data_IF_126736865924
#
_entry.id   IF_126736865924
#
_cell.length_a   1.000
_cell.length_b   1.000
_cell.length_c   1.000
_cell.angle_alpha   90.00
_cell.angle_beta   90.00
_cell.angle_gamma   90.00
#
_symmetry.space_group_name_H-M   'P 1'
#
loop_
_entity.id
_entity.type
_entity.pdbx_description
1 polymer ?
#
# COMPACT_ATOMS: atom_id res chain seq x y z
N UNK A 1 22.12 11.08 9.51
CA UNK A 1 22.17 11.55 8.04
C UNK A 1 20.63 11.04 7.90
N UNK A 2 19.59 11.96 7.44
CA UNK A 2 18.03 11.58 6.97
C UNK A 2 18.66 10.68 5.82
N UNK A 3 17.68 9.57 6.21
CA UNK A 3 18.46 8.33 5.04
C UNK A 3 16.94 8.23 3.67
N UNK A 4 15.99 9.24 4.26
CA UNK A 4 14.67 9.19 3.40
C UNK A 4 14.09 7.97 3.47
N UNK A 5 13.85 7.61 4.35
CA UNK A 5 13.32 5.77 4.65
C UNK A 5 12.02 6.16 5.54
N UNK A 6 11.16 5.23 5.82
CA UNK A 6 9.73 5.85 6.30
C UNK A 6 9.34 4.13 7.19
N UNK A 7 9.16 3.99 7.99
CA UNK A 7 9.25 2.27 8.97
C UNK A 7 7.87 2.34 8.70
N UNK A 8 7.04 1.20 8.72
CA UNK A 8 5.90 0.77 8.56
C UNK A 8 5.45 -0.27 9.05
N UNK A 9 4.39 -0.56 9.80
CA UNK A 9 4.17 -2.16 9.89
C UNK A 9 2.48 -2.50 9.68
N UNK A 10 2.76 -3.59 9.30
CA UNK A 10 1.18 -4.33 9.11
C UNK A 10 1.21 -5.46 10.60
N UNK A 11 0.08 -4.97 11.32
CA UNK A 11 -0.02 -5.93 12.36
C UNK A 11 -1.59 -6.88 12.19
N UNK A 12 -1.47 -8.28 12.09
CA UNK A 12 -2.73 -8.86 12.49
C UNK A 12 -3.07 -9.94 13.55
N UNK A 13 -3.94 -8.71 14.18
CA UNK A 13 -4.37 -8.97 15.97
C UNK A 13 -5.20 -10.67 15.57
N UNK A 14 -5.44 -11.44 16.65
CA UNK A 14 -5.97 -12.09 16.85
C UNK A 14 -7.23 -11.38 17.22
N UNK A 15 -7.98 -11.60 16.92
CA UNK A 15 -9.76 -11.13 16.63
C UNK A 15 -10.78 -11.93 17.91
N UNK A 16 -11.62 -11.49 18.43
CA UNK A 16 -12.93 -11.78 18.62
C UNK A 16 -14.07 -10.90 18.00
N UNK A 17 -14.53 -12.00 17.28
CA UNK A 17 -15.90 -11.29 16.80
C UNK A 17 -16.87 -10.76 18.32
N UNK A 18 -17.39 -9.59 17.37
CA UNK A 18 -18.30 -8.46 18.33
C UNK A 18 -17.39 -8.12 19.91
N UNK A 19 -16.69 -9.13 20.18
CA UNK A 19 -15.44 -8.45 21.93
C UNK A 19 -14.83 -6.86 21.48
N UNK A 20 -15.07 -5.98 21.18
CA UNK A 20 -14.91 -4.80 20.91
C UNK A 20 -13.79 -4.34 21.90
N UNK A 21 -13.41 -4.71 22.74
CA UNK A 21 -12.81 -4.45 24.10
C UNK A 21 -11.93 -5.38 24.00
N UNK A 22 -11.47 -6.33 23.68
CA UNK A 22 -10.30 -7.97 23.61
C UNK A 22 -9.92 -7.54 22.74
N UNK A 23 -10.37 -6.76 21.11
CA UNK A 23 -9.76 -6.64 20.17
C UNK A 23 -9.17 -5.19 19.94
N UNK A 24 -9.84 -4.22 20.73
CA UNK A 24 -8.77 -2.82 21.08
C UNK A 24 -7.88 -2.68 21.99
N UNK A 25 -7.90 -4.17 22.99
CA UNK A 25 -6.99 -4.15 23.56
C UNK A 25 -5.61 -4.82 23.12
N UNK A 26 -5.72 -6.07 22.35
CA UNK A 26 -4.99 -6.29 20.80
C UNK A 26 -4.24 -5.29 20.07
N UNK A 27 -4.49 -4.32 19.75
CA UNK A 27 -4.38 -3.17 18.46
C UNK A 27 -3.65 -2.51 19.31
N UNK A 28 -3.75 -1.84 20.92
CA UNK A 28 -3.45 -0.69 21.77
C UNK A 28 -2.03 -1.49 21.88
N UNK A 29 -1.51 -3.43 22.61
CA UNK A 29 -0.39 -3.76 22.57
C UNK A 29 0.14 -4.02 21.51
N UNK A 30 -0.12 -4.59 20.33
CA UNK A 30 0.62 -4.24 18.81
C UNK A 30 1.20 -2.52 18.51
N UNK A 31 0.20 -1.72 18.43
CA UNK A 31 0.25 -0.34 18.53
C UNK A 31 1.99 0.35 19.34
N UNK A 32 1.73 -0.13 20.46
CA UNK A 32 2.82 -0.27 21.65
C UNK A 32 4.07 -0.56 20.56
N UNK A 33 3.93 -2.02 20.80
CA UNK A 33 5.36 -2.79 19.96
C UNK A 33 5.44 -2.39 18.32
N UNK A 34 5.01 -1.85 18.02
CA UNK A 34 5.15 -1.11 16.63
C UNK A 34 6.17 0.23 17.07
N UNK A 35 5.77 1.22 17.92
CA UNK A 35 6.53 2.17 18.15
C UNK A 35 7.46 2.24 19.14
N UNK A 36 7.39 1.11 19.87
CA UNK A 36 9.35 0.48 20.11
C UNK A 36 10.18 0.17 18.99
N UNK A 37 9.56 -0.73 17.93
CA UNK A 37 10.21 -0.89 16.77
C UNK A 37 10.74 0.38 15.76
N UNK A 38 10.36 1.85 16.45
CA UNK A 38 10.37 2.95 15.37
C UNK A 38 9.48 3.40 14.35
N UNK A 39 8.33 2.11 14.10
CA UNK A 39 7.17 1.87 13.38
C UNK A 39 6.13 4.19 13.20
N UNK A 40 6.36 4.45 11.84
CA UNK A 40 5.81 5.68 11.99
C UNK A 40 4.21 5.45 11.31
N UNK A 41 3.58 4.50 11.12
CA UNK A 41 2.67 4.09 10.24
C UNK A 41 2.68 2.53 11.14
N UNK A 42 1.36 1.69 11.48
CA UNK A 42 1.01 0.57 12.06
C UNK A 42 -0.61 0.67 11.11
N UNK A 43 -0.46 -0.58 10.64
CA UNK A 43 -2.07 -1.09 9.64
C UNK A 43 -2.83 -1.96 10.55
N UNK A 44 -4.04 -2.46 10.41
CA UNK A 44 -4.73 -3.14 11.29
C UNK A 44 -5.70 -3.71 10.18
N UNK A 45 -6.12 -4.70 10.19
CA UNK A 45 -7.52 -5.41 9.45
C UNK A 45 -8.88 -4.71 8.88
N UNK A 46 -9.11 -4.50 7.98
CA UNK A 46 -10.75 -4.14 8.22
C UNK A 46 -11.83 -4.81 9.05
N UNK A 47 -12.39 -3.84 9.93
CA UNK A 47 -13.18 -3.91 10.75
C UNK A 47 -12.71 -4.49 11.93
N UNK A 48 -11.24 -4.65 12.31
CA UNK A 48 -10.09 -4.81 13.18
C UNK A 48 -10.80 -4.52 14.45
N UNK A 49 -11.80 -3.77 14.99
CA UNK A 49 -12.21 -3.11 16.29
C UNK A 49 -13.48 -4.41 16.59
N UNK A 50 -14.16 -4.76 15.20
CA UNK A 50 -15.60 -5.82 15.50
C UNK A 50 -15.45 -7.06 15.48
N UNK A 51 -14.30 -7.42 14.51
CA UNK A 51 -14.25 -8.52 13.62
C UNK A 51 -15.45 -8.45 12.24
N UNK A 52 -14.57 -8.45 11.17
CA UNK A 52 -15.48 -8.51 9.42
C UNK A 52 -16.65 -9.22 9.91
N UNK A 53 -16.65 -10.37 10.13
CA UNK A 53 -17.84 -11.53 10.54
C UNK A 53 -18.96 -11.68 11.29
N UNK A 54 -19.01 -10.14 11.82
CA UNK A 54 -20.24 -10.05 12.86
C UNK A 54 -21.83 -9.94 12.34
N UNK A 55 -22.01 -10.01 10.74
CA UNK A 55 -22.96 -10.34 9.80
C UNK A 55 -23.82 -9.00 10.42
N UNK A 56 -25.48 -9.92 10.79
CA UNK A 56 -26.81 -9.13 11.11
C UNK A 56 -26.71 -8.47 12.73
N UNK A 57 -25.25 -8.62 12.95
CA UNK A 57 -24.86 -7.95 14.40
C UNK A 57 -24.07 -6.19 13.94
N UNK A 58 -23.94 -6.20 13.05
CA UNK A 58 -24.34 -4.78 12.43
C UNK A 58 -25.09 -3.94 12.94
N UNK A 59 -26.42 -4.55 12.98
CA UNK A 59 -27.31 -3.52 13.23
C UNK A 59 -27.84 -3.47 14.59
N UNK A 60 -26.90 -4.24 15.54
CA UNK A 60 -26.94 -3.47 16.91
C UNK A 60 -26.43 -2.40 17.22
N UNK A 61 -27.46 -1.49 17.89
CA UNK A 61 -27.08 -0.12 18.60
C UNK A 61 -25.67 -0.24 19.73
N UNK A 62 -25.67 -1.41 20.19
CA UNK A 62 -24.73 -1.90 21.26
C UNK A 62 -23.17 -2.24 20.71
N UNK A 63 -23.31 -2.98 19.45
CA UNK A 63 -22.13 -2.90 18.95
C UNK A 63 -21.83 -2.28 18.91
N UNK A 64 -22.69 -0.60 17.84
CA UNK A 64 -21.77 0.30 17.14
C UNK A 64 -21.36 0.94 18.42
N UNK A 65 -22.39 1.41 19.06
CA UNK A 65 -21.54 2.51 19.85
C UNK A 65 -20.49 1.81 21.13
N UNK A 66 -20.62 0.39 21.16
CA UNK A 66 -19.14 0.00 22.12
C UNK A 66 -17.94 0.20 21.13
N UNK A 67 -17.85 -0.13 20.01
CA UNK A 67 -16.93 -0.07 18.41
C UNK A 67 -16.45 1.63 18.50
N UNK A 68 -17.38 2.52 19.01
CA UNK A 68 -16.81 3.29 19.01
C UNK A 68 -16.22 4.38 20.39
N UNK A 69 -16.42 3.85 21.44
CA UNK A 69 -15.95 3.39 22.06
C UNK A 69 -14.38 2.86 22.82
N UNK A 70 -14.07 1.62 21.68
CA UNK A 70 -13.26 1.34 21.28
C UNK A 70 -12.05 2.01 20.51
N UNK A 71 -12.70 2.45 19.83
CA UNK A 71 -11.83 3.17 18.84
C UNK A 71 -11.35 4.56 19.81
N UNK A 72 -12.41 5.25 20.74
CA UNK A 72 -11.58 5.99 21.40
C UNK A 72 -10.74 5.93 22.32
N UNK A 73 -10.80 4.63 23.10
CA UNK A 73 -9.64 3.67 24.03
C UNK A 73 -8.60 3.93 22.86
N UNK A 74 -8.66 3.72 21.81
CA UNK A 74 -7.17 3.48 20.75
C UNK A 74 -6.76 4.80 21.01
N UNK A 75 -7.68 5.41 20.34
CA UNK A 75 -7.05 7.78 19.82
C UNK A 75 -6.67 7.47 21.35
N UNK A 76 -7.19 7.81 22.83
CA UNK A 76 -6.09 8.24 23.77
C UNK A 76 -5.08 7.34 24.01
N UNK A 77 -5.11 6.01 23.77
CA UNK A 77 -3.35 5.22 23.84
C UNK A 77 -2.83 5.98 23.21
N UNK A 78 -2.69 6.93 21.60
CA UNK A 78 -1.99 6.88 20.76
C UNK A 78 -1.63 8.57 21.40
N UNK A 79 -2.62 9.29 22.18
CA UNK A 79 -1.78 10.30 22.93
C UNK A 79 0.23 10.42 23.69
N UNK A 80 0.55 11.44 22.83
CA UNK A 80 2.16 11.61 23.01
C UNK A 80 3.09 10.37 22.41
N UNK A 81 2.27 10.00 21.64
CA UNK A 81 2.91 8.89 20.79
C UNK A 81 3.15 9.32 19.21
N UNK A 82 4.40 9.09 18.42
CA UNK A 82 4.62 9.64 17.28
C UNK A 82 4.05 8.43 16.16
N UNK A 83 3.56 7.52 16.59
CA UNK A 83 3.14 6.19 15.56
C UNK A 83 1.61 6.72 15.05
N UNK A 84 1.09 6.78 14.05
CA UNK A 84 -0.01 6.63 13.44
C UNK A 84 -0.51 5.61 13.08
N UNK A 85 -1.95 5.15 13.46
CA UNK A 85 -2.50 3.97 13.81
C UNK A 85 -3.64 3.95 12.33
N UNK A 86 -3.68 2.89 12.01
CA UNK A 86 -5.22 2.68 11.14
C UNK A 86 -5.67 1.49 11.24
N UNK A 87 -6.69 1.95 11.58
CA UNK A 87 -8.19 0.59 12.16
C UNK A 87 -8.71 0.32 11.44
N UNK A 88 -9.90 -0.67 11.06
CA UNK A 88 -11.39 -0.93 10.58
C UNK A 88 -12.07 -0.83 11.50
N UNK A 89 -13.08 -0.25 11.03
CA UNK A 89 -14.28 -0.43 12.49
C UNK A 89 -16.02 0.75 11.16
N UNK A 90 -16.77 -0.09 11.94
CA UNK A 90 -17.66 0.58 11.64
C UNK A 90 -18.45 2.13 11.99
N UNK A 91 -18.87 2.69 11.02
CA UNK A 91 -19.07 4.62 11.45
C UNK A 91 -19.82 4.57 10.85
N UNK A 92 -21.40 5.03 11.56
CA UNK A 92 -22.72 6.01 11.22
C UNK A 92 -22.81 6.98 11.00
N UNK A 93 -22.68 7.64 10.14
CA UNK A 93 -23.38 8.68 9.10
C UNK A 93 -24.30 9.00 8.12
N UNK A 94 -24.86 10.31 8.22
CA UNK A 94 -26.59 10.37 8.13
C UNK A 94 -27.19 9.16 8.15
N UNK A 95 -27.54 8.74 9.32
CA UNK A 95 -28.14 7.36 8.86
C UNK A 95 -28.34 6.52 8.26
N UNK A 96 -27.12 6.21 7.73
CA UNK A 96 -26.28 5.01 7.29
C UNK A 96 -25.09 4.45 7.91
N UNK A 97 -24.73 3.23 7.72
CA UNK A 97 -24.01 2.58 8.05
C UNK A 97 -22.20 2.41 7.12
N UNK A 98 -20.81 2.75 7.51
CA UNK A 98 -20.33 2.29 6.83
C UNK A 98 -18.99 1.62 7.19
N UNK A 99 -18.14 0.58 6.14
CA UNK A 99 -17.18 0.29 6.70
C UNK A 99 -15.84 1.04 6.32
N UNK A 100 -15.33 1.44 7.51
CA UNK A 100 -14.58 2.55 7.48
C UNK A 100 -12.78 1.97 7.96
N UNK A 101 -11.90 2.72 7.66
CA UNK A 101 -10.67 3.14 7.97
C UNK A 101 -10.19 4.40 8.99
N UNK A 102 -10.19 3.94 10.02
CA UNK A 102 -9.92 5.77 10.58
C UNK A 102 -8.72 5.87 10.92
N UNK A 103 -8.09 7.13 10.89
CA UNK A 103 -6.66 7.02 10.99
C UNK A 103 -6.52 7.90 12.58
N UNK A 104 -5.74 7.72 13.47
CA UNK A 104 -5.73 7.85 14.50
C UNK A 104 -4.05 8.26 15.00
N UNK A 105 -4.03 9.57 15.85
CA UNK A 105 -2.66 9.66 16.13
C UNK A 105 -2.68 10.67 17.26
N UNK A 106 -1.92 10.78 17.90
CA UNK A 106 -1.49 11.20 19.27
C UNK A 106 -2.82 12.41 20.16
N UNK A 107 -3.96 11.40 20.35
CA UNK A 107 -4.98 11.76 21.07
C UNK A 107 -5.96 12.24 19.99
N UNK A 108 -6.17 11.89 18.67
CA UNK A 108 -7.47 12.41 18.07
C UNK A 108 -7.26 11.41 16.55
N UNK A 109 -8.20 11.90 15.74
CA UNK A 109 -8.91 11.30 14.81
C UNK A 109 -8.60 12.14 13.58
N UNK A 110 -7.84 12.09 12.34
CA UNK A 110 -7.03 12.47 11.81
C UNK A 110 -7.58 12.49 10.26
N UNK A 111 -8.81 11.34 10.13
CA UNK A 111 -9.67 11.30 8.83
C UNK A 111 -10.36 10.02 9.26
N UNK A 112 -11.33 9.69 8.47
CA UNK A 112 -12.15 8.57 8.44
C UNK A 112 -11.93 8.46 6.42
N UNK A 113 -12.13 7.30 6.30
CA UNK A 113 -12.12 6.70 4.97
C UNK A 113 -13.11 5.78 4.80
N UNK A 114 -14.46 5.60 4.30
CA UNK A 114 -15.15 4.82 4.05
C UNK A 114 -15.06 3.90 2.48
N UNK A 115 -15.18 2.39 2.49
CA UNK A 115 -14.72 1.65 1.67
C UNK A 115 -15.97 2.04 0.40
N UNK A 116 -15.66 2.28 -0.84
CA UNK A 116 -16.63 2.42 -1.86
C UNK A 116 -16.95 0.99 -2.90
N UNK A 117 -16.38 0.41 -2.40
CA UNK A 117 -16.68 -1.07 -3.66
C UNK A 117 -17.43 -1.77 -2.15
N UNK A 118 -18.66 -2.51 -2.16
CA UNK A 118 -19.17 -3.17 -1.48
C UNK A 118 -19.31 -4.54 -2.41
N UNK A 119 -18.88 -5.98 -1.90
CA UNK A 119 -18.84 -6.98 -2.45
C UNK A 119 -20.24 -7.45 -2.16
N UNK A 120 -21.40 -7.53 -3.27
CA UNK A 120 -22.56 -8.33 -2.71
C UNK A 120 -22.57 -10.05 -3.64
N UNK A 121 -21.20 -10.68 -3.98
CA UNK A 121 -21.52 -12.06 -4.65
C UNK A 121 -20.79 -12.83 -3.76
N UNK A 122 -21.04 -13.89 -4.39
CA UNK A 122 -20.64 -15.47 -3.77
C UNK A 122 -20.77 -15.48 -2.32
N UNK A 123 -19.31 -15.38 -1.53
CA UNK A 123 -19.64 -15.18 0.03
C UNK A 123 -19.64 -14.03 0.89
N UNK A 124 -19.75 -13.12 0.13
CA UNK A 124 -20.27 -11.77 0.64
C UNK A 124 -21.40 -10.91 0.12
N UNK A 125 -22.16 -10.33 1.35
CA UNK A 125 -23.21 -9.50 1.43
C UNK A 125 -23.24 -8.05 1.68
N UNK A 126 -21.80 -7.43 1.87
CA UNK A 126 -21.48 -6.47 2.71
C UNK A 126 -22.76 -5.19 2.39
N UNK A 127 -23.41 -5.06 0.92
CA UNK A 127 -24.30 -4.16 0.59
C UNK A 127 -25.31 -4.40 1.76
N UNK A 128 -25.74 -5.76 2.39
CA UNK A 128 -26.72 -5.60 3.30
C UNK A 128 -26.92 -4.97 4.83
N UNK A 129 -25.66 -4.50 4.73
CA UNK A 129 -25.12 -3.84 6.29
C UNK A 129 -24.50 -2.32 6.16
N UNK A 130 -24.10 -2.05 4.87
CA UNK A 130 -22.92 -1.01 4.64
C UNK A 130 -23.55 -0.29 3.62
N UNK A 131 -23.18 1.00 3.85
CA UNK A 131 -23.45 2.10 2.23
C UNK A 131 -22.03 2.25 1.95
N UNK A 132 -22.50 2.63 0.69
CA UNK A 132 -20.66 3.02 -0.23
C UNK A 132 -20.33 4.00 -0.16
N UNK A 133 -19.19 3.89 0.15
CA UNK A 133 -18.22 5.57 0.31
C UNK A 133 -18.60 6.50 -0.88
N UNK A 134 -19.03 5.66 -2.19
CA UNK A 134 -19.26 6.85 -3.24
C UNK A 134 -20.68 8.12 -2.49
N UNK A 135 -20.95 8.06 -1.80
CA UNK A 135 -22.49 9.15 -1.25
C UNK A 135 -21.05 10.17 -0.70
N UNK A 136 -19.73 9.50 -0.63
CA UNK A 136 -19.05 11.13 -0.57
C UNK A 136 -18.03 11.57 -1.95
N UNK A 137 -18.22 11.45 -2.88
CA UNK A 137 -17.88 11.89 -4.13
C UNK A 137 -18.53 12.37 -5.00
N UNK A 138 -19.28 13.41 -4.59
CA UNK A 138 -20.40 14.49 -5.23
C UNK A 138 -19.54 16.09 -5.75
N UNK A 139 -20.12 16.51 -6.58
CA UNK A 139 -19.25 17.69 -6.94
C UNK A 139 -18.89 18.39 -5.53
N UNK A 140 -19.75 18.72 -4.84
CA UNK A 140 -19.63 19.57 -3.50
C UNK A 140 -18.92 19.26 -2.48
N UNK A 141 -18.04 18.32 -2.77
CA UNK A 141 -16.87 18.11 -1.74
C UNK A 141 -15.70 18.19 -2.18
N UNK A 142 -15.80 19.71 -2.88
CA UNK A 142 -14.54 20.02 -3.27
C UNK A 142 -13.59 20.58 -2.19
N UNK A 143 -12.69 20.05 -2.38
CA UNK A 143 -11.47 20.27 -0.89
C UNK A 143 -11.05 22.17 -0.81
N UNK A 144 -11.92 22.56 -0.40
CA UNK A 144 -12.21 23.68 -0.10
C UNK A 144 -12.01 24.01 1.70
N UNK A 145 -12.49 25.40 1.88
CA UNK A 145 -12.00 25.88 3.63
C UNK A 145 -10.66 25.85 4.02
N UNK A 146 -10.72 25.93 5.44
CA UNK A 146 -9.69 25.94 6.24
C UNK A 146 -9.35 24.75 7.08
N UNK A 147 -7.94 24.42 7.29
CA UNK A 147 -8.01 23.12 8.34
C UNK A 147 -8.38 24.03 9.84
N UNK A 148 -9.01 23.41 10.55
CA UNK A 148 -9.29 23.72 12.12
C UNK A 148 -8.57 22.56 12.28
N UNK A 149 -7.55 22.62 13.58
CA UNK A 149 -7.18 22.19 14.23
C UNK A 149 -6.45 22.46 15.97
N UNK A 150 -7.90 22.49 16.80
CA UNK A 150 -7.89 23.25 18.32
C UNK A 150 -7.37 22.19 19.18
N UNK A 151 -6.43 20.85 18.76
CA UNK A 151 -5.95 20.01 19.79
C UNK A 151 -6.73 19.00 20.14
N UNK A 152 -7.97 18.76 20.04
CA UNK A 152 -9.29 18.10 20.01
C UNK A 152 -10.25 17.98 18.66
N UNK A 153 -10.16 18.97 17.73
CA UNK A 153 -10.65 18.53 16.56
C UNK A 153 -10.04 18.98 15.44
N UNK A 154 -10.23 17.99 14.63
CA UNK A 154 -9.17 17.80 13.41
C UNK A 154 -9.66 17.77 12.07
N UNK A 155 -10.40 18.74 11.41
CA UNK A 155 -11.14 18.93 10.36
C UNK A 155 -10.95 20.01 9.14
N UNK A 156 -11.23 19.88 7.73
CA UNK A 156 -11.76 21.01 6.79
C UNK A 156 -12.72 21.45 7.08
N UNK A 157 -13.42 22.70 7.03
CA UNK A 157 -14.26 23.12 7.45
C UNK A 157 -15.52 23.34 5.67
N UNK A 158 -14.92 23.39 5.17
CA UNK A 158 -15.38 23.57 3.61
C UNK A 158 -15.83 21.65 3.16
N UNK A 159 -15.60 21.11 3.68
CA UNK A 159 -16.38 19.26 3.77
C UNK A 159 -17.73 19.22 4.06
N UNK A 160 -18.92 18.80 3.55
CA UNK A 160 -20.23 18.58 3.80
C UNK A 160 -20.34 17.14 4.71
N UNK A 161 -19.17 16.93 4.45
CA UNK A 161 -18.92 15.16 5.04
C UNK A 161 -17.98 15.55 6.53
N UNK A 162 -18.82 16.21 7.30
CA UNK A 162 -17.66 16.56 8.91
C UNK A 162 -18.89 15.87 9.76
N UNK A 163 -18.21 14.58 10.52
CA UNK A 163 -18.89 13.99 11.23
C UNK A 163 -18.03 14.21 13.13
N UNK A 164 -18.94 13.73 13.87
CA UNK A 164 -18.62 14.23 15.07
C UNK A 164 -18.29 12.35 15.66
N UNK A 165 -17.27 12.27 16.05
CA UNK A 165 -16.81 10.62 16.29
C UNK A 165 -16.18 10.67 17.15
N UNK A 166 -16.64 9.54 18.90
CA UNK A 166 -15.80 9.49 19.59
C UNK A 166 -15.53 11.13 20.62
N UNK A 167 -16.72 11.68 20.23
CA UNK A 167 -17.00 12.63 20.84
C UNK A 167 -15.85 14.19 19.91
N UNK A 168 -15.16 14.38 19.10
CA UNK A 168 -14.40 14.82 17.90
C UNK A 168 -14.81 15.24 17.19
N UNK A 169 -14.59 16.47 16.35
CA UNK A 169 -15.02 16.89 14.82
C UNK A 169 -13.67 16.27 13.71
N UNK A 170 -13.78 15.45 12.73
CA UNK A 170 -13.53 14.81 11.43
C UNK A 170 -13.71 15.24 10.31
N UNK A 171 -12.82 14.81 9.49
CA UNK A 171 -13.79 14.68 7.87
C UNK A 171 -13.91 13.33 8.09
N UNK A 172 -15.15 12.48 7.22
CA UNK A 172 -14.99 10.91 6.24
C UNK A 172 -15.25 11.18 4.97
N UNK A 173 -14.07 10.82 4.13
CA UNK A 173 -13.99 10.93 2.79
C UNK A 173 -13.11 9.79 2.20
N UNK A 174 -13.53 9.32 0.90
CA UNK A 174 -12.32 8.64 0.41
C UNK A 174 -11.15 9.50 -0.35
N UNK A 175 -11.59 10.47 -0.29
CA UNK A 175 -10.64 11.75 -1.03
C UNK A 175 -9.51 11.88 -0.09
N UNK A 176 -9.20 11.21 0.78
CA UNK A 176 -8.30 11.67 2.33
C UNK A 176 -6.75 11.59 1.70
N UNK A 177 -5.99 12.21 2.04
CA UNK A 177 -4.69 11.83 1.81
C UNK A 177 -3.48 12.48 3.58
N UNK A 178 -2.60 11.59 4.20
CA UNK A 178 -2.02 12.12 4.98
C UNK A 178 -0.73 12.02 5.22
N UNK A 179 -0.12 13.04 5.28
CA UNK A 179 1.30 13.44 5.55
C UNK A 179 2.03 12.78 7.13
N UNK A 180 3.09 12.15 6.85
CA UNK A 180 3.94 11.64 7.96
C UNK A 180 4.86 12.06 8.03
N UNK A 181 5.54 13.16 8.48
CA UNK A 181 7.00 13.21 8.41
C UNK A 181 7.42 13.70 6.67
N UNK A 182 8.44 12.42 5.52
CA UNK A 182 8.33 12.47 4.35
C UNK A 182 7.79 11.68 4.01
N UNK A 183 6.55 10.89 4.08
CA UNK A 183 6.12 10.63 3.64
C UNK A 183 4.41 10.57 3.44
N UNK A 184 3.49 10.67 2.80
CA UNK A 184 2.39 10.84 2.31
C UNK A 184 1.74 9.07 1.80
N UNK A 185 0.76 9.40 2.47
CA UNK A 185 -0.44 8.04 2.46
C UNK A 185 -1.92 8.06 2.17
N UNK A 186 -2.69 7.14 1.21
CA UNK A 186 -3.93 7.36 1.15
C UNK A 186 -4.44 5.84 1.46
N UNK A 187 -5.59 5.78 1.44
CA UNK A 187 -6.53 4.19 2.18
C UNK A 187 -7.19 3.39 0.91
N UNK A 188 -7.13 2.74 1.15
CA UNK A 188 -7.91 1.44 0.26
C UNK A 188 -9.03 0.42 1.27
N UNK A 189 -10.08 0.11 1.01
CA UNK A 189 -10.48 -1.22 1.82
C UNK A 189 -10.97 -2.25 0.90
N UNK A 190 -9.75 -3.29 1.47
CA UNK A 190 -10.32 -4.67 0.55
C UNK A 190 -10.76 -4.67 -0.57
N UNK A 191 -12.06 -5.29 -1.14
CA UNK A 191 -12.33 -4.81 -2.80
C UNK A 191 -12.03 -3.22 -3.61
N UNK A 192 -12.08 -2.70 -2.27
CA UNK A 192 -11.52 -1.60 -3.41
C UNK A 192 -10.71 -1.45 -4.53
N UNK A 193 -9.34 -2.25 -4.12
CA UNK A 193 -8.30 -3.10 -4.44
C UNK A 193 -8.54 -3.94 -6.18
N UNK A 194 -9.52 -4.97 -5.74
CA UNK A 194 -10.32 -6.14 -6.97
C UNK A 194 -11.02 -4.78 -7.87
N UNK A 195 -10.93 -4.14 -8.16
CA UNK A 195 -12.04 -3.21 -8.86
C UNK A 195 -10.73 -2.79 -10.58
N UNK A 196 -11.30 -2.70 -11.58
CA UNK A 196 -10.38 -2.54 -12.59
C UNK A 196 -9.90 -1.59 -12.20
N UNK A 197 -10.43 -0.54 -11.84
CA UNK A 197 -9.77 1.21 -11.15
C UNK A 197 -9.78 1.27 -9.82
N UNK A 198 -8.46 0.90 -9.43
CA UNK A 198 -8.92 0.39 -7.87
C UNK A 198 -8.65 2.26 -7.47
N UNK A 199 -9.12 2.68 -6.19
CA UNK A 199 -8.66 4.14 -5.40
C UNK A 199 -7.55 4.42 -5.68
N UNK A 200 -6.31 3.27 -4.89
CA UNK A 200 -4.47 3.53 -5.58
C UNK A 200 -4.49 4.20 -7.06
N UNK A 201 -5.29 4.18 -7.75
CA UNK A 201 -4.92 4.51 -8.88
C UNK A 201 -5.22 6.36 -9.26
N UNK A 202 -6.00 6.65 -8.76
CA UNK A 202 -5.96 7.84 -8.41
C UNK A 202 -5.08 8.81 -7.05
N UNK A 203 -5.32 7.75 -5.78
CA UNK A 203 -4.41 8.21 -4.77
C UNK A 203 -2.97 8.80 -5.09
N UNK A 204 -2.28 7.66 -5.70
CA UNK A 204 -0.87 7.67 -5.89
C UNK A 204 -0.56 8.86 -7.44
N UNK A 205 -1.42 9.37 -8.20
CA UNK A 205 -0.88 10.81 -8.79
C UNK A 205 -1.60 11.94 -8.06
N UNK A 206 -2.05 11.69 -7.14
CA UNK A 206 -2.71 12.88 -6.03
C UNK A 206 -1.69 13.31 -5.57
N UNK A 207 -0.95 11.89 -4.77
CA UNK A 207 0.06 12.72 -3.95
C UNK A 207 0.60 11.44 -2.88
N UNK A 208 -0.17 10.43 -2.93
CA UNK A 208 0.42 8.96 -1.76
C UNK A 208 1.28 8.06 -3.13
N UNK A 209 2.62 8.51 -1.90
CA UNK A 209 3.77 7.81 -1.76
C UNK A 209 3.37 6.47 -1.12
N UNK A 210 2.54 5.89 -0.30
CA UNK A 210 1.95 4.86 0.63
C UNK A 210 0.85 4.57 0.10
N UNK A 211 0.20 3.28 -0.47
CA UNK A 211 -1.05 2.78 -0.43
C UNK A 211 -0.96 2.12 0.91
N UNK A 212 -2.26 1.98 1.55
CA UNK A 212 -2.85 1.03 2.78
C UNK A 212 -3.99 0.70 2.51
N UNK A 213 -4.08 -0.82 2.58
CA UNK A 213 -5.35 -1.97 2.34
C UNK A 213 -5.27 -2.35 3.34
N UNK A 214 -6.95 -1.87 3.78
CA UNK A 214 -6.95 -2.68 5.28
C UNK A 214 -8.07 -3.73 4.63
N UNK A 215 -8.01 -5.05 5.01
CA UNK A 215 -8.62 -6.24 4.05
C UNK A 215 -9.13 -7.18 5.37
N UNK A 216 -10.65 -8.01 4.78
CA UNK A 216 -10.50 -9.10 5.09
C UNK A 216 -11.12 -10.06 3.99
N UNK A 217 -9.57 -10.58 3.57
CA UNK A 217 -9.69 -11.47 2.84
C UNK A 217 -9.88 -12.59 2.93
N UNK A 218 -10.41 -13.14 3.00
CA UNK A 218 -11.10 -15.27 2.88
C UNK A 218 -10.20 -15.85 1.75
N UNK A 219 -9.32 -16.70 2.60
CA UNK A 219 -8.61 -17.66 1.83
C UNK A 219 -9.68 -19.23 1.12
N UNK A 220 -9.19 -19.06 0.06
CA UNK A 220 -9.48 -19.87 -1.47
C UNK A 220 -8.30 -20.62 -1.58
N UNK A 221 -8.91 -21.69 -2.56
CA UNK A 221 -7.14 -22.63 -3.04
C UNK A 221 -6.74 -21.43 -3.85
N UNK A 222 -5.55 -21.36 -4.34
CA UNK A 222 -4.61 -20.49 -4.74
C UNK A 222 -4.49 -19.28 -4.83
N UNK A 223 -5.64 -18.72 -4.26
CA UNK A 223 -5.74 -16.85 -4.25
C UNK A 223 -4.53 -16.06 -4.14
N UNK A 224 -3.92 -16.95 -3.10
CA UNK A 224 -2.97 -16.13 -2.09
C UNK A 224 -1.69 -15.79 -2.83
N UNK A 225 -1.13 -16.54 -4.24
CA UNK A 225 -0.28 -16.30 -5.40
C UNK A 225 -0.80 -14.87 -5.47
N UNK A 226 -1.99 -14.96 -6.38
CA UNK A 226 -2.67 -14.54 -7.23
C UNK A 226 -2.74 -12.47 -6.49
N UNK A 227 -3.07 -12.96 -5.09
CA UNK A 227 -3.30 -11.66 -4.88
C UNK A 227 -1.78 -11.05 -4.51
N UNK A 228 -1.05 -12.12 -3.63
CA UNK A 228 0.69 -11.55 -3.59
C UNK A 228 1.01 -10.64 -5.36
N UNK A 229 0.49 -11.11 -6.57
CA UNK A 229 1.07 -10.71 -7.62
C UNK A 229 0.56 -9.40 -8.15
N UNK A 230 -1.00 -9.59 -7.34
CA UNK A 230 -1.61 -8.21 -8.18
C UNK A 230 -1.36 -6.73 -7.22
N UNK A 231 -1.04 -7.26 -5.83
CA UNK A 231 -0.45 -6.19 -4.79
C UNK A 231 0.91 -5.86 -5.48
N UNK A 232 1.59 -7.06 -5.73
CA UNK A 232 3.36 -6.10 -6.24
C UNK A 232 2.50 -5.57 -7.36
N UNK A 233 2.11 -6.00 -8.11
CA UNK A 233 2.19 -5.23 -9.60
C UNK A 233 1.31 -3.83 -9.57
N UNK A 234 0.37 -3.87 -8.95
CA UNK A 234 -0.24 -2.38 -8.42
C UNK A 234 0.79 -1.05 -7.68
N UNK A 235 1.54 -1.69 -6.60
CA UNK A 235 2.48 -1.34 -6.27
C UNK A 235 3.52 -0.77 -7.31
N UNK A 236 4.27 -1.31 -8.77
CA UNK A 236 5.10 -1.29 -9.31
C UNK A 236 3.83 0.00 -10.27
N UNK A 237 2.66 -0.47 -11.00
CA UNK A 237 2.01 0.63 -11.40
C UNK A 237 1.78 1.97 -11.16
N UNK A 238 1.73 2.15 -9.65
CA UNK A 238 1.67 3.39 -8.72
C UNK A 238 2.91 3.84 -8.28
N UNK A 239 4.05 3.53 -8.57
CA UNK A 239 5.40 3.63 -7.95
C UNK A 239 5.31 3.95 -6.68
N UNK A 240 4.74 3.20 -5.83
CA UNK A 240 4.12 3.54 -4.62
C UNK A 240 4.89 2.26 -3.71
N UNK A 241 4.75 2.41 -1.95
CA UNK A 241 4.84 1.36 -0.89
C UNK A 241 3.18 1.20 -1.28
N UNK A 242 3.16 0.01 -0.49
CA UNK A 242 2.11 -0.48 -0.89
C UNK A 242 1.85 -1.21 0.69
N UNK A 243 0.61 -1.53 1.89
CA UNK A 243 0.78 -1.83 2.97
C UNK A 243 -0.44 -2.95 2.83
N UNK A 244 -0.55 -4.19 2.71
CA UNK A 244 -1.52 -5.12 2.98
C UNK A 244 -1.63 -5.59 4.26
N UNK A 245 -2.68 -5.69 4.67
CA UNK A 245 -3.09 -6.16 6.18
C UNK A 245 -4.39 -6.73 6.29
N UNK A 246 -4.62 -8.22 6.08
CA UNK A 246 -5.74 -9.06 5.77
C UNK A 246 -5.72 -9.43 7.43
N UNK A 247 -7.40 -9.53 7.57
CA UNK A 247 -8.00 -10.76 8.59
C UNK A 247 -7.47 -12.02 8.88
N UNK A 248 -7.52 -12.35 10.10
CA UNK A 248 -6.70 -13.32 10.40
C UNK A 248 -7.30 -14.30 11.63
N UNK A 249 -6.89 -15.16 12.35
CA UNK A 249 -7.01 -15.84 13.26
C UNK A 249 -8.10 -15.26 14.04
N UNK A 250 -9.85 -15.95 14.24
CA UNK A 250 -10.45 -15.50 15.33
C UNK A 250 -11.87 -14.54 15.31
N UNK A 251 -11.77 -14.46 13.29
CA UNK A 251 -12.81 -14.35 12.92
C UNK A 251 -13.96 -15.55 12.39
N UNK A 252 -15.20 -15.37 12.60
CA UNK A 252 -16.20 -16.60 12.56
C UNK A 252 -15.68 -17.70 11.22
N UNK A 253 -15.31 -18.54 11.68
CA UNK A 253 -15.34 -19.86 10.46
C UNK A 253 -16.63 -20.79 9.96
N UNK A 254 -17.88 -19.55 10.11
CA UNK A 254 -19.11 -20.13 9.62
C UNK A 254 -19.31 -20.60 8.17
N UNK A 255 -18.61 -20.01 7.09
CA UNK A 255 -18.53 -20.06 5.87
C UNK A 255 -17.09 -19.95 5.63
N UNK A 256 -16.17 -19.00 6.33
CA UNK A 256 -15.24 -18.70 5.30
C UNK A 256 -13.93 -18.87 6.34
N UNK A 257 -12.33 -18.54 5.99
CA UNK A 257 -11.05 -18.76 7.00
C UNK A 257 -10.48 -17.48 6.16
N UNK A 258 -9.78 -17.27 7.30
CA UNK A 258 -8.80 -16.06 7.25
C UNK A 258 -7.60 -16.49 7.58
N UNK A 259 -6.62 -16.49 6.29
CA UNK A 259 -5.25 -16.82 6.77
C UNK A 259 -4.13 -15.70 7.39
N UNK A 260 -5.16 -14.35 7.63
CA UNK A 260 -4.08 -13.00 8.32
C UNK A 260 -3.08 -12.80 7.22
N UNK A 261 -2.97 -12.99 6.08
CA UNK A 261 -2.11 -12.40 4.78
C UNK A 261 -1.52 -11.07 5.52
N UNK A 262 -0.33 -10.63 5.36
CA UNK A 262 -0.12 -9.38 5.29
C UNK A 262 1.26 -9.13 4.54
N UNK A 263 1.53 -7.97 3.52
CA UNK A 263 2.18 -7.99 2.78
C UNK A 263 3.16 -6.67 2.56
N UNK A 264 4.47 -6.25 2.56
CA UNK A 264 4.55 -5.11 2.25
C UNK A 264 5.02 -4.94 1.16
N UNK A 265 5.04 -4.14 0.25
CA UNK A 265 5.42 -3.94 -1.37
C UNK A 265 6.00 -2.41 -1.63
N UNK A 266 7.16 -2.38 -2.16
CA UNK A 266 7.45 -1.19 -2.60
C UNK A 266 7.84 -1.34 -4.40
N UNK A 267 7.20 -0.48 -5.27
CA UNK A 267 7.42 -0.27 -6.93
C UNK A 267 7.87 -1.54 -7.38
N UNK A 268 6.66 -2.56 -7.16
CA UNK A 268 6.20 -4.25 -7.59
C UNK A 268 7.64 -5.13 -7.07
N UNK A 269 8.50 -5.05 -5.84
CA UNK A 269 9.04 -5.63 -5.00
C UNK A 269 8.26 -5.60 -3.50
N UNK A 270 8.07 -7.06 -3.22
CA UNK A 270 8.25 -7.51 -1.75
C UNK A 270 8.75 -7.18 -1.09
N UNK A 271 8.98 -6.42 -0.13
CA UNK A 271 9.96 -6.08 0.76
C UNK A 271 9.72 -6.75 2.35
N UNK A 272 8.39 -7.57 2.53
CA UNK A 272 7.74 -8.08 3.86
C UNK A 272 6.86 -8.97 3.73
N UNK A 273 6.85 -10.19 3.95
CA UNK A 273 5.36 -10.85 3.68
C UNK A 273 5.52 -11.67 5.28
N UNK A 274 4.32 -12.69 6.01
CA UNK A 274 4.36 -13.12 7.18
C UNK A 274 4.12 -14.08 6.76
N UNK A 275 4.00 -15.30 7.65
CA UNK A 275 3.30 -16.80 7.82
C UNK A 275 1.84 -16.83 7.84
N UNK A 276 1.04 -17.09 7.39
CA UNK A 276 0.13 -16.97 6.99
C UNK A 276 -0.54 -17.87 8.10
N UNK A 277 -1.81 -18.22 8.71
CA UNK A 277 -2.18 -18.88 9.57
C UNK A 277 -2.14 -19.62 10.79
N UNK A 278 -1.45 -18.50 11.65
CA UNK A 278 -1.00 -17.81 12.56
C UNK A 278 -2.08 -17.74 13.81
N UNK A 279 -2.05 -18.55 14.53
CA UNK A 279 -3.17 -18.31 16.06
C UNK A 279 -3.18 -17.35 17.12
N UNK A 280 -1.68 -16.78 16.91
CA UNK A 280 -1.78 -15.59 17.68
C UNK A 280 -1.41 -14.73 17.14
N UNK A 281 -1.31 -12.94 17.41
CA UNK A 281 -0.85 -11.90 16.47
C UNK A 281 0.18 -11.89 15.95
N UNK A 282 0.59 -11.27 15.21
CA UNK A 282 1.29 -11.42 14.06
C UNK A 282 1.62 -9.87 13.39
N UNK A 283 3.20 -9.49 13.60
CA UNK A 283 3.47 -8.46 12.68
C UNK A 283 4.51 -8.48 11.93
N UNK A 284 4.84 -7.43 10.95
CA UNK A 284 5.72 -7.64 9.72
C UNK A 284 6.29 -6.12 9.81
N UNK A 285 7.31 -6.08 9.73
CA UNK A 285 7.59 -3.81 9.65
C UNK A 285 8.39 -4.10 8.26
N UNK A 286 8.94 -3.07 7.60
CA UNK A 286 9.55 -2.74 6.17
C UNK A 286 10.36 -1.19 6.57
N UNK A 287 10.95 -0.71 6.03
CA UNK A 287 11.35 0.24 5.63
C UNK A 287 11.10 0.54 4.43
N UNK A 288 10.62 1.35 3.89
CA UNK A 288 10.23 2.30 2.93
C UNK A 288 11.01 3.54 1.89
N UNK A 289 11.96 3.00 1.25
CA UNK A 289 12.55 4.24 0.50
C UNK A 289 11.36 5.29 -0.23
N UNK A 290 11.52 6.43 0.76
CA UNK A 290 10.05 7.30 0.09
C UNK A 290 10.86 8.06 -1.30
N UNK A 291 12.18 8.53 -0.53
CA UNK A 291 13.29 9.23 -1.80
C UNK A 291 13.48 8.78 -2.88
N UNK A 292 13.84 7.01 -2.86
CA UNK A 292 13.59 6.68 -4.17
C UNK A 292 12.47 7.14 -4.69
N UNK A 293 11.31 6.19 -4.37
CA UNK A 293 9.70 6.80 -4.92
C UNK A 293 9.63 8.03 -5.44
N UNK A 294 10.16 8.97 -4.99
CA UNK A 294 9.86 10.22 -5.45
C UNK A 294 11.31 10.46 -7.02
N UNK A 295 12.25 10.23 -6.74
CA UNK A 295 13.27 10.13 -8.08
C UNK A 295 12.54 9.25 -9.14
N UNK A 296 11.77 7.88 -9.03
CA UNK A 296 11.42 7.08 -9.89
C UNK A 296 10.28 8.01 -10.70
N UNK A 297 9.22 8.49 -9.61
CA UNK A 297 8.24 9.19 -10.31
C UNK A 297 8.89 10.79 -10.95
N UNK A 298 9.59 11.42 -10.35
CA UNK A 298 10.51 12.51 -11.30
C UNK A 298 10.88 11.78 -12.66
N UNK A 299 11.13 11.01 -12.79
CA UNK A 299 11.92 10.30 -14.10
C UNK A 299 10.44 9.90 -15.19
N UNK A 300 9.52 9.65 -14.12
CA UNK A 300 8.43 8.89 -15.36
C UNK A 300 7.68 10.13 -15.53
N UNK A 301 7.60 10.88 -16.57
CA UNK A 301 7.07 11.88 -16.83
C UNK A 301 5.49 11.57 -17.32
N UNK A 302 4.77 10.12 -17.42
CA UNK A 302 3.72 9.70 -17.52
C UNK A 302 3.01 9.66 -16.11
N UNK A 303 3.82 9.56 -15.24
CA UNK A 303 3.14 9.18 -14.21
C UNK A 303 2.21 10.44 -13.63
N UNK A 304 2.37 11.42 -13.58
CA UNK A 304 0.95 12.89 -13.17
C UNK A 304 0.61 13.00 -14.93
N UNK A 305 0.17 12.50 -15.96
CA UNK A 305 -0.35 12.61 -17.24
C UNK A 305 -1.67 12.68 -17.26
N UNK A 306 -2.17 12.68 -18.34
CA UNK A 306 -3.53 12.89 -18.57
C UNK A 306 -4.66 11.71 -18.19
N UNK A 307 -5.60 11.68 -17.91
CA UNK A 307 -5.91 10.26 -17.31
C UNK A 307 -7.14 10.17 -18.84
N UNK A 308 -8.05 9.01 -19.14
CA UNK A 308 -8.41 8.59 -20.47
C UNK A 308 -9.78 9.28 -20.33
N UNK A 309 -10.78 10.10 -19.71
CA UNK A 309 -11.50 11.28 -20.14
C UNK A 309 -11.32 12.71 -20.01
N UNK A 310 -9.70 12.99 -20.40
CA UNK A 310 -9.15 13.89 -20.55
C UNK A 310 -8.95 15.20 -19.38
N UNK A 311 -9.28 14.42 -18.32
CA UNK A 311 -8.89 15.36 -17.27
C UNK A 311 -7.23 15.04 -16.57
N UNK A 312 -6.90 16.56 -16.19
CA UNK A 312 -5.57 16.34 -15.56
C UNK A 312 -5.28 15.37 -14.34
N UNK A 313 -4.05 14.73 -14.33
CA UNK A 313 -3.62 14.58 -12.59
C UNK A 313 -3.72 15.96 -11.74
N UNK A 314 -3.90 16.94 -11.96
CA UNK A 314 -3.63 18.01 -11.30
C UNK A 314 -4.90 18.45 -11.08
N UNK A 315 -6.28 18.44 -11.76
CA UNK A 315 -7.67 18.26 -11.77
C UNK A 315 -7.97 17.59 -10.79
N UNK A 316 -8.01 16.06 -10.81
CA UNK A 316 -7.98 15.30 -10.41
C UNK A 316 -7.65 15.40 -8.86
N UNK A 317 -6.36 15.71 -8.36
CA UNK A 317 -5.34 15.94 -7.42
C UNK A 317 -6.31 17.06 -6.65
N UNK A 318 -6.73 18.12 -7.27
CA UNK A 318 -7.53 19.06 -6.74
C UNK A 318 -8.87 18.68 -5.48
N UNK A 319 -9.02 17.01 -5.79
CA UNK A 319 -10.61 16.92 -5.31
C UNK A 319 -9.87 16.13 -3.64
N UNK A 320 -8.57 15.69 -3.69
CA UNK A 320 -8.35 15.55 -2.33
C UNK A 320 -7.43 16.50 -1.41
N UNK A 321 -8.21 15.95 0.43
CA UNK A 321 -7.09 16.81 0.85
C UNK A 321 -6.13 15.98 1.70
N UNK A 322 -4.83 17.04 1.67
CA UNK A 322 -3.66 16.17 2.52
C UNK A 322 -3.90 16.50 3.24
N UNK A 323 -3.93 16.20 4.48
CA UNK A 323 -3.97 16.56 6.04
C UNK A 323 -2.04 16.49 6.85
N UNK A 324 -1.75 16.91 7.08
CA UNK A 324 -0.44 16.82 8.02
C UNK A 324 -0.15 16.76 9.49
N UNK A 325 0.24 15.20 9.45
CA UNK A 325 -0.08 15.14 10.69
C UNK A 325 1.20 15.13 11.76
N UNK A 326 2.07 15.81 10.98
CA UNK A 326 3.17 15.97 11.97
C UNK A 326 4.50 14.88 11.53
N UNK A 327 5.94 14.95 12.41
CA UNK A 327 6.67 14.31 12.20
C UNK A 327 7.09 12.97 12.10
N UNK A 328 7.37 12.12 11.19
CA UNK A 328 7.40 10.81 11.50
C UNK A 328 8.16 10.27 12.90
N UNK A 329 8.01 9.15 13.49
CA UNK A 329 8.65 8.34 14.54
C UNK A 329 10.11 8.65 14.67
N UNK A 330 10.49 8.99 15.60
CA UNK A 330 12.05 8.79 15.56
C UNK A 330 12.50 7.55 15.16
N UNK A 331 13.42 7.18 14.46
CA UNK A 331 13.62 5.72 13.98
C UNK A 331 15.09 5.71 13.91
N UNK A 332 15.77 4.63 14.65
CA UNK A 332 17.21 4.26 14.66
C UNK A 332 17.43 3.08 13.91
N UNK A 333 17.95 3.55 12.53
CA UNK A 333 18.17 2.39 11.60
C UNK A 333 19.43 1.81 11.16
N UNK A 334 20.36 2.42 12.39
CA UNK A 334 21.41 1.85 12.55
C UNK A 334 21.59 0.61 13.37
N UNK A 335 20.70 0.74 14.92
CA UNK A 335 19.99 -0.10 15.58
C UNK A 335 19.26 -1.13 14.58
N UNK A 336 18.48 -0.96 13.94
CA UNK A 336 17.47 -2.16 13.07
C UNK A 336 17.23 -1.75 12.02
N UNK A 337 17.12 -2.46 10.75
CA UNK A 337 16.65 -1.87 9.36
C UNK A 337 15.96 -3.12 8.71
N UNK A 338 14.87 -3.50 8.46
CA UNK A 338 14.27 -3.66 7.92
C UNK A 338 14.15 -4.26 6.37
N UNK A 339 14.90 -3.64 5.55
CA UNK A 339 14.88 -3.99 4.56
C UNK A 339 16.62 -4.59 4.17
N UNK A 340 16.30 -5.31 3.22
CA UNK A 340 17.63 -6.04 2.21
C UNK A 340 17.77 -5.40 0.97
N UNK A 341 19.53 -4.90 1.48
CA UNK A 341 20.18 -3.84 -0.02
C UNK A 341 21.10 -4.49 -0.52
N UNK A 342 20.36 -5.10 -1.84
CA UNK A 342 21.38 -6.08 -2.92
C UNK A 342 22.64 -5.49 -2.83
N UNK A 343 23.52 -5.83 -3.19
CA UNK A 343 25.07 -5.79 -3.04
C UNK A 343 25.14 -5.29 -4.18
N UNK A 344 24.93 -5.83 -5.62
CA UNK A 344 24.94 -6.00 -6.96
C UNK A 344 23.54 -6.25 -7.29
N UNK A 345 22.94 -5.05 -7.88
CA UNK A 345 22.17 -4.23 -8.35
C UNK A 345 21.77 -4.98 -9.78
N UNK A 346 23.07 -4.83 -10.64
CA UNK A 346 23.08 -5.24 -11.84
C UNK A 346 22.98 -6.86 -12.50
N UNK A 347 23.57 -7.26 -11.15
CA UNK A 347 23.94 -8.90 -11.24
C UNK A 347 22.39 -9.68 -11.48
N UNK A 348 21.89 -10.44 -12.21
CA UNK A 348 20.69 -11.61 -12.55
C UNK A 348 20.69 -12.29 -10.75
N UNK A 349 19.39 -12.22 -10.34
CA UNK A 349 19.30 -13.12 -9.40
C UNK A 349 18.48 -14.00 -9.48
N UNK A 350 18.29 -14.85 -8.98
CA UNK A 350 16.61 -15.73 -8.72
C UNK A 350 17.58 -17.27 -8.72
N UNK A 351 16.58 -18.32 -9.00
CA UNK A 351 16.67 -19.42 -9.58
C UNK A 351 18.29 -19.80 -10.65
N UNK A 352 18.65 -21.01 -10.98
CA UNK A 352 19.63 -20.95 -12.32
C UNK A 352 19.22 -20.70 -13.40
N UNK A 353 17.61 -20.90 -13.78
CA UNK A 353 16.89 -20.79 -14.85
C UNK A 353 16.60 -19.60 -15.19
N UNK A 354 16.15 -18.89 -13.98
CA UNK A 354 15.84 -16.97 -14.22
C UNK A 354 17.29 -16.22 -14.07
N UNK A 355 18.24 -16.58 -13.78
CA UNK A 355 19.38 -16.31 -14.05
C UNK A 355 19.94 -16.40 -15.56
N UNK A 356 19.74 -17.68 -15.80
CA UNK A 356 20.60 -17.84 -17.79
C UNK A 356 19.38 -17.03 -18.41
N UNK A 357 17.95 -17.00 -18.06
CA UNK A 357 17.09 -16.41 -18.89
C UNK A 357 17.22 -14.86 -19.24
N UNK A 358 17.47 -13.99 -17.50
CA UNK A 358 17.78 -12.26 -17.93
C UNK A 358 20.03 -12.59 -18.46
N UNK A 359 20.56 -13.42 -18.44
CA UNK A 359 21.79 -13.03 -18.48
C UNK A 359 22.14 -13.36 -20.53
N UNK A 360 20.83 -14.29 -20.76
CA UNK A 360 20.41 -14.31 -22.44
C UNK A 360 19.88 -13.24 -22.85
N UNK A 361 18.83 -12.17 -22.44
CA UNK A 361 18.22 -11.23 -22.86
C UNK A 361 19.29 -10.33 -22.84
N UNK A 362 20.25 -10.10 -21.96
CA UNK A 362 21.13 -9.25 -21.82
C UNK A 362 22.21 -9.34 -23.02
N UNK A 363 22.88 -10.56 -23.31
CA UNK A 363 23.06 -10.45 -24.36
C UNK A 363 22.71 -10.26 -25.74
N UNK A 364 21.30 -11.13 -26.20
CA UNK A 364 20.43 -11.02 -26.93
C UNK A 364 19.99 -9.14 -27.08
N UNK A 365 20.07 -8.61 -26.29
CA UNK A 365 20.18 -6.90 -26.79
C UNK A 365 21.12 -6.73 -27.25
N UNK A 366 22.51 -7.07 -26.66
CA UNK A 366 23.89 -6.08 -27.39
C UNK A 366 23.99 -6.68 -28.58
N UNK A 367 23.96 -7.95 -29.04
CA UNK A 367 23.63 -9.25 -30.30
C UNK A 367 23.06 -7.91 -31.26
N UNK A 368 21.39 -8.09 -30.98
CA UNK A 368 20.64 -7.11 -31.81
C UNK A 368 21.34 -5.76 -32.41
N UNK A 369 21.83 -5.20 -31.02
CA UNK A 369 21.83 -4.15 -31.32
C UNK A 369 23.61 -3.65 -32.43
N UNK A 370 23.93 -4.87 -32.07
CA UNK A 370 24.86 -4.77 -32.79
C UNK A 370 25.05 -5.32 -34.27
N UNK A 371 23.92 -6.05 -34.57
CA UNK A 371 23.14 -6.47 -35.88
C UNK A 371 22.38 -5.20 -36.66
N UNK A 372 21.88 -4.46 -36.14
CA UNK A 372 21.01 -3.42 -36.71
C UNK A 372 22.26 -1.81 -37.24
N UNK A 373 23.57 -2.58 -36.20
CA UNK A 373 24.40 -1.43 -36.16
C UNK A 373 25.24 -2.01 -38.07
N UNK A 374 25.46 -2.39 -38.14
CA UNK A 374 26.23 -3.52 -38.58
C UNK A 374 25.46 -3.12 -40.91
N UNK A 375 24.25 -3.79 -40.41
CA UNK A 375 23.03 -3.40 -41.32
C UNK A 375 22.83 -2.07 -41.90
N UNK A 376 22.92 -1.24 -40.91
CA UNK A 376 22.96 -0.17 -41.76
C UNK A 376 24.48 0.98 -42.18
N UNK A 377 25.41 0.19 -41.69
CA UNK A 377 26.81 0.89 -42.63
C UNK A 377 27.29 -0.49 -43.52
N UNK A 378 26.23 -1.17 -43.86
CA UNK A 378 26.93 -2.20 -44.84
C UNK A 378 27.84 -2.99 -44.61
N UNK A 379 28.31 -3.50 -43.51
CA UNK A 379 29.54 -3.64 -43.34
C UNK A 379 29.53 -5.16 -42.78
N UNK A 380 30.51 -5.78 -43.70
CA UNK A 380 30.41 -7.23 -43.32
C UNK A 380 31.98 -7.72 -42.67
N UNK A 381 32.12 -6.64 -41.67
CA UNK A 381 33.67 -6.78 -41.22
C UNK A 381 33.56 -6.15 -40.07
N UNK A 382 34.22 -6.66 -39.01
CA UNK A 382 34.60 -6.38 -37.76
C UNK A 382 35.96 -6.21 -37.21
N UNK A 383 36.16 -4.99 -36.88
CA UNK A 383 37.88 -5.10 -36.21
C UNK A 383 37.45 -5.24 -34.26
N UNK A 384 38.49 -6.31 -33.64
CA UNK A 384 37.93 -6.36 -32.74
C UNK A 384 39.57 -6.20 -32.04
N UNK A 385 40.11 -5.22 -30.97
CA UNK A 385 41.45 -5.59 -30.08
C UNK A 385 40.97 -6.39 -28.87
N UNK A 386 41.24 -7.47 -29.49
CA UNK A 386 41.59 -8.86 -28.13
C UNK A 386 42.56 -8.61 -27.14
N UNK A 387 42.07 -7.83 -25.64
CA UNK A 387 43.35 -8.02 -24.70
C UNK A 387 43.44 -9.59 -23.69
N UNK A 388 42.52 -10.17 -24.28
CA UNK A 388 42.08 -11.55 -23.05
C UNK A 388 41.60 -11.27 -21.92
N UNK A 389 41.22 -9.55 -21.67
CA UNK A 389 40.09 -9.26 -20.56
C UNK A 389 38.75 -9.92 -20.58
N UNK A 390 37.72 -10.06 -19.62
CA UNK A 390 36.45 -9.76 -19.57
C UNK A 390 35.65 -8.95 -20.88
N UNK A 391 35.58 -8.14 -20.96
CA UNK A 391 34.94 -7.03 -21.32
C UNK A 391 35.18 -7.35 -23.22
N UNK A 392 36.73 -7.40 -23.55
CA UNK A 392 36.94 -8.25 -25.11
C UNK A 392 36.09 -9.44 -25.24
N UNK A 393 36.46 -10.46 -24.15
CA UNK A 393 36.11 -11.19 -24.80
C UNK A 393 34.25 -11.23 -25.09
N UNK A 394 33.04 -10.56 -23.92
CA UNK A 394 31.90 -10.58 -24.21
C UNK A 394 31.84 -9.57 -25.45
N UNK A 395 32.38 -8.62 -26.23
CA UNK A 395 32.48 -7.72 -27.44
C UNK A 395 32.58 -9.21 -28.39
N UNK A 396 33.66 -9.99 -28.18
CA UNK A 396 33.86 -10.85 -29.45
C UNK A 396 32.70 -11.95 -29.33
N UNK A 397 32.58 -12.51 -28.27
CA UNK A 397 30.93 -13.40 -28.44
C UNK A 397 30.29 -12.92 -28.68
N UNK A 398 29.46 -11.71 -28.43
CA UNK A 398 28.82 -10.87 -29.45
C UNK A 398 28.73 -10.61 -30.72
N UNK A 399 29.80 -10.10 -31.52
CA UNK A 399 30.03 -9.98 -32.43
C UNK A 399 30.02 -11.49 -33.39
N UNK A 400 30.59 -12.57 -32.68
CA UNK A 400 30.02 -13.94 -33.40
C UNK A 400 28.52 -14.43 -33.47
N UNK A 401 28.17 -13.74 -32.34
CA UNK A 401 26.42 -13.79 -32.20
C UNK A 401 26.20 -12.85 -33.62
N UNK A 402 26.31 -12.15 -33.99
CA UNK A 402 25.62 -10.73 -34.83
C UNK A 402 25.94 -11.55 -36.01
N UNK A 403 27.71 -11.73 -36.09
CA UNK A 403 27.63 -12.53 -37.29
C UNK A 403 27.14 -13.74 -37.75
N UNK A 404 26.78 -14.83 -37.37
CA UNK A 404 25.74 -16.06 -37.21
C UNK A 404 24.47 -16.21 -37.64
N UNK A 405 23.88 -14.86 -36.71
CA UNK A 405 22.66 -14.20 -37.40
C UNK A 405 22.70 -13.58 -38.85
N UNK A 406 23.47 -12.86 -39.03
CA UNK A 406 23.49 -11.62 -40.35
C UNK A 406 23.88 -12.92 -41.40
N UNK A 407 24.29 -14.06 -41.43
CA UNK A 407 24.94 -15.04 -42.07
C UNK A 407 26.54 -14.74 -42.58
N UNK A 408 27.66 -14.08 -41.80
CA UNK A 408 28.29 -13.01 -42.44
C UNK A 408 29.41 -14.37 -41.59
N UNK A 409 30.18 -14.75 -42.28
CA UNK A 409 31.52 -15.43 -42.05
C UNK A 409 32.31 -15.20 -40.78
N UNK A 410 33.09 -16.29 -39.86
CA UNK A 410 33.41 -15.55 -38.84
C UNK A 410 34.52 -15.06 -39.28
N UNK A 411 35.43 -15.35 -40.08
CA UNK A 411 36.76 -14.82 -40.44
C UNK A 411 36.84 -13.39 -41.15
N UNK A 412 36.22 -12.59 -41.45
CA UNK A 412 35.57 -11.20 -41.50
C UNK A 412 35.16 -10.50 -40.25
#
# INVERSE_FOLDING_TARGET
MDLGLFRVAAAVPRVRVADVEYNAGSICRLTGKAEEEGASLVVFPELSITGYTCLDLFGQNLLLTKSEEAVGRIMDFTRGKHITVVVGAPVRFRGRLYNCAIVLRNGGIKGIVPKIYLPTYAEFDEGRWFASGSDFLGADNSATGRFVDDGKDYYRDGFDSIIKYCGHRCNISPNLLFAVGNATFGIEICEDFWTPIPPSSFLAPSGAQVIVNISASNEVMTKHQQRKELISNQSGRTVSGYIYCSAGYGESSMDTVYGGSSIICENGHVLAENERFQLHDTMIFADLDIEKLNVLRQKKNSFRGMTPDGTSACEYSGLYSCYDLGPAAPTDFDKKFYRYVEPHPFLPEGDPAEIAERSKEILQIQTTGLIARLEHIDCKKAVLGISGGLDSTLALLVTVMAFDKLGIPRDN
#
